data_IF_753205370444
#
_entry.id   IF_753205370444
#
_cell.length_a   1.000
_cell.length_b   1.000
_cell.length_c   1.000
_cell.angle_alpha   90.00
_cell.angle_beta   90.00
_cell.angle_gamma   90.00
#
_symmetry.space_group_name_H-M   'P 1'
#
loop_
_entity.id
_entity.type
_entity.pdbx_description
1 polymer ?
#
# COMPACT_ATOMS: atom_id res chain seq x y z
N UNK A 1 1.43 -11.02 -26.25
CA UNK A 1 1.15 -11.07 -24.56
C UNK A 1 0.41 -9.97 -24.15
N UNK A 2 -0.32 -10.25 -23.03
CA UNK A 2 -0.88 -9.06 -22.19
C UNK A 2 0.15 -8.09 -21.62
N UNK A 3 -0.30 -6.52 -22.03
CA UNK A 3 0.56 -5.95 -21.19
C UNK A 3 0.56 -5.76 -19.51
N UNK A 4 -0.45 -6.17 -19.03
CA UNK A 4 -0.54 -6.39 -17.80
C UNK A 4 -0.17 -8.02 -17.52
N UNK A 5 0.00 -8.89 -17.85
CA UNK A 5 1.10 -10.05 -18.19
C UNK A 5 2.47 -9.89 -17.84
N UNK A 6 2.98 -8.50 -19.13
CA UNK A 6 4.30 -8.66 -19.35
C UNK A 6 4.92 -7.51 -18.00
N UNK A 7 4.37 -6.51 -17.45
CA UNK A 7 4.26 -6.08 -16.12
C UNK A 7 4.57 -6.97 -15.03
N UNK A 8 3.80 -8.09 -14.70
CA UNK A 8 4.09 -9.16 -13.67
C UNK A 8 5.18 -9.76 -13.72
N UNK A 9 5.27 -10.21 -15.24
CA UNK A 9 6.57 -10.79 -15.32
C UNK A 9 7.92 -9.97 -14.71
N UNK A 10 8.18 -8.72 -15.83
CA UNK A 10 8.89 -7.84 -15.28
C UNK A 10 9.25 -7.68 -13.48
N UNK A 11 7.97 -7.45 -12.75
CA UNK A 11 8.36 -7.48 -11.22
C UNK A 11 8.53 -8.55 -10.39
N UNK A 12 8.27 -9.87 -11.19
CA UNK A 12 8.49 -11.13 -10.45
C UNK A 12 9.66 -11.20 -9.93
N UNK A 13 10.05 -11.82 -9.08
CA UNK A 13 11.19 -12.04 -8.58
C UNK A 13 12.04 -10.77 -8.48
N UNK A 14 11.40 -9.43 -8.04
CA UNK A 14 12.40 -8.30 -7.70
C UNK A 14 11.80 -7.80 -5.83
N UNK A 15 11.46 -9.23 -5.29
CA UNK A 15 10.91 -8.73 -4.05
C UNK A 15 10.35 -7.81 -3.76
N UNK A 16 9.16 -7.13 -4.32
CA UNK A 16 8.46 -5.74 -4.14
C UNK A 16 9.46 -4.38 -4.75
N UNK A 17 10.56 -4.78 -5.21
CA UNK A 17 11.44 -3.69 -5.49
C UNK A 17 12.86 -3.51 -4.72
N UNK A 18 12.56 -4.51 -3.75
CA UNK A 18 14.12 -4.64 -2.87
C UNK A 18 15.22 -5.06 -4.17
N UNK A 19 15.27 -5.69 -4.77
CA UNK A 19 15.81 -6.24 -5.62
C UNK A 19 16.09 -5.96 -7.23
N UNK A 20 15.46 -4.55 -7.45
CA UNK A 20 15.46 -4.08 -8.54
C UNK A 20 16.42 -3.30 -8.35
N UNK A 21 17.50 -3.76 -9.99
CA UNK A 21 18.31 -2.56 -10.38
C UNK A 21 17.72 -1.08 -10.56
N UNK A 22 18.77 -0.31 -11.68
CA UNK A 22 18.35 0.57 -12.13
C UNK A 22 17.67 0.20 -13.48
N UNK A 23 18.40 -0.38 -13.98
CA UNK A 23 17.64 -1.40 -15.50
C UNK A 23 16.05 -2.04 -15.41
N UNK A 24 15.70 -2.29 -13.98
CA UNK A 24 15.09 -3.08 -14.06
C UNK A 24 13.83 -2.02 -13.62
N UNK A 25 14.02 -0.95 -12.71
CA UNK A 25 13.63 0.03 -12.64
C UNK A 25 12.93 0.78 -13.80
N UNK A 26 13.43 1.24 -15.36
CA UNK A 26 13.19 1.61 -16.01
C UNK A 26 12.15 0.42 -17.27
N UNK A 27 12.77 -0.38 -16.87
CA UNK A 27 11.54 -1.56 -17.43
C UNK A 27 10.17 -1.43 -16.38
N UNK A 28 10.21 -1.36 -15.57
CA UNK A 28 8.88 -1.76 -14.94
C UNK A 28 7.99 -0.62 -15.06
N UNK A 29 8.93 0.76 -14.87
CA UNK A 29 8.16 1.96 -15.69
C UNK A 29 7.76 2.32 -16.65
N UNK A 30 8.76 1.55 -17.97
CA UNK A 30 7.87 1.33 -19.45
C UNK A 30 6.75 0.48 -19.53
N UNK A 31 6.90 -0.44 -18.90
CA UNK A 31 5.52 -1.69 -18.30
C UNK A 31 4.52 -1.25 -17.90
N UNK A 32 4.69 -0.22 -16.89
CA UNK A 32 3.59 0.74 -16.24
C UNK A 32 2.90 1.58 -17.43
N UNK A 33 3.63 2.50 -18.04
CA UNK A 33 3.26 3.67 -18.78
C UNK A 33 2.66 2.59 -20.11
N UNK A 34 2.93 1.97 -20.55
CA UNK A 34 2.24 0.86 -21.48
C UNK A 34 0.72 0.53 -21.26
N UNK A 35 0.47 0.04 -19.60
CA UNK A 35 -0.47 -0.43 -18.96
C UNK A 35 -1.33 0.63 -18.53
N UNK A 36 -0.88 1.78 -18.39
CA UNK A 36 -1.56 3.13 -18.02
C UNK A 36 -2.45 3.64 -19.21
N UNK A 37 -2.14 3.24 -20.31
CA UNK A 37 -2.17 4.08 -21.67
C UNK A 37 -3.99 2.88 -22.02
N UNK A 38 -3.98 1.87 -21.34
CA UNK A 38 -5.27 0.97 -21.56
C UNK A 38 -6.00 1.08 -20.72
N UNK A 39 -5.87 1.89 -19.56
CA UNK A 39 -6.75 1.92 -18.67
C UNK A 39 -8.22 1.93 -18.54
N UNK A 40 -8.78 0.41 -18.09
CA UNK A 40 -10.49 0.67 -18.40
C UNK A 40 -11.39 1.29 -17.68
N UNK A 41 -10.69 1.98 -16.29
CA UNK A 41 -11.24 2.89 -15.37
C UNK A 41 -10.09 4.45 -15.44
N UNK A 42 -10.72 5.07 -16.04
CA UNK A 42 -10.00 6.65 -16.22
C UNK A 42 -9.99 7.57 -14.92
N UNK A 43 -11.48 7.18 -14.52
CA UNK A 43 -11.98 7.79 -13.52
C UNK A 43 -11.78 7.34 -11.98
N UNK A 44 -11.32 6.81 -11.31
CA UNK A 44 -11.11 5.68 -10.60
C UNK A 44 -11.56 6.09 -9.78
N UNK A 45 -11.75 7.24 -9.27
CA UNK A 45 -12.37 7.65 -7.51
C UNK A 45 -14.21 7.79 -8.07
N UNK A 46 -14.75 7.34 -9.11
CA UNK A 46 -16.27 7.62 -9.73
C UNK A 46 -16.80 5.84 -9.73
N UNK A 47 -15.51 4.92 -9.49
CA UNK A 47 -16.27 3.68 -9.28
C UNK A 47 -15.73 3.13 -7.84
N UNK A 48 -16.53 2.90 -6.80
CA UNK A 48 -16.03 3.36 -5.47
C UNK A 48 -15.90 1.61 -5.25
N UNK A 49 -16.43 0.52 -5.97
CA UNK A 49 -17.01 -1.06 -5.92
C UNK A 49 -15.58 -1.17 -6.31
N UNK A 50 -14.78 -0.26 -7.19
CA UNK A 50 -13.69 -1.37 -7.53
C UNK A 50 -12.47 -1.04 -7.11
N UNK A 51 -12.30 0.25 -6.02
CA UNK A 51 -11.55 1.01 -4.94
C UNK A 51 -11.25 0.43 -3.84
N UNK A 52 -12.96 -0.19 -3.48
CA UNK A 52 -13.08 -0.62 -1.65
C UNK A 52 -12.36 -1.60 -1.99
N UNK A 53 -11.68 -2.26 -0.78
CA UNK A 53 -10.64 -3.33 -0.59
C UNK A 53 -9.09 -3.39 -0.26
N UNK A 54 -8.88 -4.52 0.15
CA UNK A 54 -7.31 -4.86 0.85
C UNK A 54 -6.23 -4.69 -0.52
N UNK A 55 -5.77 -4.06 -0.68
CA UNK A 55 -4.68 -4.14 -1.80
C UNK A 55 -3.39 -4.26 -1.27
N UNK A 56 -2.54 -5.70 -1.59
CA UNK A 56 -1.17 -5.99 -1.49
C UNK A 56 -0.23 -5.47 -2.43
N UNK A 57 0.30 -4.86 -2.06
CA UNK A 57 2.01 -4.50 -2.87
C UNK A 57 2.90 -5.84 -3.42
N UNK A 58 2.46 -5.39 -4.85
CA UNK A 58 3.17 -6.06 -5.69
C UNK A 58 4.82 -5.69 -5.93
N UNK A 59 4.49 -4.68 -6.07
CA UNK A 59 5.92 -3.86 -6.24
C UNK A 59 6.12 -2.08 -5.90
N UNK A 60 6.65 -1.62 -5.68
CA UNK A 60 7.37 -0.05 -5.60
C UNK A 60 8.63 0.53 -5.70
N UNK A 61 8.94 1.50 -5.92
CA UNK A 61 10.32 2.28 -6.07
C UNK A 61 10.38 3.12 -5.16
N UNK A 62 9.35 3.22 -3.72
CA UNK A 62 9.68 4.05 -2.84
C UNK A 62 10.65 3.65 -1.88
N UNK A 63 11.83 4.33 -1.91
CA UNK A 63 12.79 4.37 -1.01
C UNK A 63 12.58 4.08 1.08
N UNK A 64 11.05 4.76 1.07
CA UNK A 64 10.92 5.17 2.32
C UNK A 64 9.55 3.73 2.73
N UNK A 65 9.33 3.22 1.89
CA UNK A 65 8.69 1.64 2.41
C UNK A 65 10.19 0.83 2.21
N UNK A 66 10.68 0.32 0.75
CA UNK A 66 11.46 -0.35 0.61
C UNK A 66 12.76 -0.14 2.21
N UNK A 67 13.34 1.23 2.56
CA UNK A 67 13.54 1.20 3.91
C UNK A 67 13.62 0.57 4.94
N UNK A 68 12.52 -0.27 5.32
CA UNK A 68 12.28 -0.87 6.17
C UNK A 68 13.03 -2.31 6.47
N UNK A 69 13.43 -2.55 5.57
CA UNK A 69 13.83 -4.13 5.02
C UNK A 69 15.65 -3.76 5.58
N UNK A 70 16.32 -2.35 6.09
CA UNK A 70 17.26 -2.28 6.55
C UNK A 70 17.68 -2.95 7.70
N UNK A 71 17.19 -3.11 8.82
CA UNK A 71 18.14 -3.95 10.06
C UNK A 71 18.56 -5.29 9.94
N UNK A 72 19.38 -5.41 10.67
CA UNK A 72 19.42 -6.96 10.51
C UNK A 72 18.74 -8.13 11.34
N UNK A 73 18.42 -9.17 10.21
CA UNK A 73 17.23 -10.55 10.96
C UNK A 73 16.10 -9.96 10.85
N UNK A 74 15.82 -8.61 9.92
CA UNK A 74 14.32 -8.27 9.91
C UNK A 74 14.06 -8.37 8.48
N UNK A 75 13.41 -8.94 7.71
CA UNK A 75 12.42 -8.84 6.13
C UNK A 75 11.68 -8.19 5.96
N UNK A 76 11.26 -7.69 5.39
CA UNK A 76 10.01 -6.78 4.81
C UNK A 76 8.75 -8.04 4.60
N UNK A 77 8.27 -7.71 5.33
CA UNK A 77 7.00 -9.24 4.99
C UNK A 77 5.87 -8.85 3.93
N UNK A 78 4.40 -8.85 3.75
CA UNK A 78 3.35 -8.45 3.33
C UNK A 78 2.90 -6.79 3.51
N UNK A 79 3.13 -5.87 2.53
CA UNK A 79 2.24 -4.76 2.27
C UNK A 79 0.97 -4.80 2.12
N UNK A 80 0.16 -3.70 3.22
CA UNK A 80 -0.89 -3.49 2.40
C UNK A 80 -1.74 -2.28 2.50
N UNK A 81 -2.34 -1.80 1.64
CA UNK A 81 -2.70 -0.78 1.07
C UNK A 81 -4.40 -1.25 1.41
N UNK A 82 -5.26 -0.58 2.47
CA UNK A 82 -6.53 -1.59 2.69
C UNK A 82 -7.50 0.35 2.24
N UNK A 83 -8.37 -0.16 1.53
CA UNK A 83 -9.21 1.23 1.25
C UNK A 83 -10.83 1.04 1.64
N UNK A 84 -11.25 1.97 2.81
CA UNK A 84 -12.85 1.80 2.88
C UNK A 84 -13.02 3.01 2.58
N UNK A 85 -13.90 2.67 1.59
CA UNK A 85 -14.01 4.27 0.25
C UNK A 85 -15.56 4.76 0.88
N UNK A 86 -16.51 4.37 2.16
CA UNK A 86 -17.44 4.83 2.38
C UNK A 86 -17.40 5.71 4.26
N UNK A 87 -15.99 5.37 4.69
CA UNK A 87 -15.31 6.10 5.46
C UNK A 87 -14.52 7.24 4.89
N UNK A 88 -13.95 7.12 3.88
CA UNK A 88 -12.96 7.74 3.37
C UNK A 88 -11.59 7.39 4.33
N UNK A 89 -11.70 6.24 4.55
CA UNK A 89 -10.23 5.93 4.80
C UNK A 89 -9.37 4.78 4.24
N UNK A 90 -7.78 4.95 4.51
CA UNK A 90 -7.23 4.46 4.06
C UNK A 90 -5.91 3.58 5.23
N UNK A 91 -5.33 2.35 5.53
CA UNK A 91 -4.84 1.85 6.23
C UNK A 91 -3.49 1.23 5.13
N UNK A 92 -2.37 1.73 5.90
CA UNK A 92 -1.35 1.44 5.49
C UNK A 92 -0.92 0.11 6.36
N UNK A 93 -0.44 -1.04 6.19
CA UNK A 93 0.03 -1.95 6.90
C UNK A 93 1.13 -2.79 6.20
N UNK A 94 2.14 -2.92 6.79
CA UNK A 94 3.36 -3.54 6.47
C UNK A 94 3.86 -4.46 7.62
N UNK A 95 3.68 -5.88 7.28
CA UNK A 95 4.60 -6.63 8.23
C UNK A 95 6.11 -7.07 8.34
N UNK A 96 6.21 -7.45 9.14
CA UNK A 96 8.14 -7.35 9.62
C UNK A 96 8.05 -8.66 9.95
N UNK A 97 8.80 -9.60 8.89
CA UNK A 97 9.71 -11.11 9.39
C UNK A 97 11.00 -10.92 9.94
N UNK A 98 11.01 -11.52 11.35
CA UNK A 98 11.98 -11.87 12.20
C UNK A 98 11.90 -12.79 12.39
N UNK A 99 13.25 -13.16 13.50
CA UNK A 99 13.81 -14.40 13.72
C UNK A 99 12.06 -15.26 14.56
N UNK A 100 12.44 -15.89 14.42
CA UNK A 100 11.38 -16.73 15.54
C UNK A 100 10.54 -15.81 16.47
N UNK A 101 8.49 -15.33 17.13
CA UNK A 101 8.60 -15.07 17.86
C UNK A 101 9.03 -13.21 17.70
N UNK A 102 9.55 -12.96 16.54
CA UNK A 102 9.76 -11.20 16.37
C UNK A 102 9.04 -11.00 15.25
N UNK A 103 7.78 -11.13 15.36
CA UNK A 103 6.83 -10.80 13.70
C UNK A 103 6.77 -9.76 14.23
N UNK A 104 6.48 -8.53 13.39
CA UNK A 104 6.51 -7.04 13.88
C UNK A 104 5.21 -6.73 12.61
N UNK A 105 4.60 -5.74 13.05
CA UNK A 105 4.04 -4.93 12.51
C UNK A 105 3.57 -3.29 12.41
N UNK A 106 3.25 -2.84 11.32
CA UNK A 106 3.39 -1.34 11.40
C UNK A 106 1.67 -0.67 10.45
N UNK A 107 1.16 0.04 11.18
CA UNK A 107 -0.08 0.51 10.65
C UNK A 107 -0.59 1.73 10.79
N UNK A 108 -0.58 2.22 9.80
CA UNK A 108 -0.71 3.54 9.61
C UNK A 108 -2.30 4.11 8.98
N UNK A 109 -3.27 4.48 10.06
CA UNK A 109 -4.13 5.14 9.81
C UNK A 109 -4.33 6.64 9.08
N UNK A 110 -5.35 6.77 8.19
CA UNK A 110 -5.48 7.77 6.99
C UNK A 110 -6.44 7.99 7.05
N UNK A 111 -6.96 9.51 6.97
CA UNK A 111 -7.91 10.18 6.21
C UNK A 111 -7.60 10.40 4.44
N UNK A 112 -8.66 10.24 3.31
CA UNK A 112 -8.77 10.67 2.13
C UNK A 112 -9.28 11.50 2.06
N UNK A 113 -9.21 12.30 0.96
CA UNK A 113 -9.85 13.21 0.56
C UNK A 113 -10.27 13.96 -1.36
N UNK A 114 -10.82 13.14 -2.33
CA UNK A 114 -11.05 13.30 -3.22
C UNK A 114 -10.68 15.24 -4.19
N UNK A 115 -9.06 15.19 -4.61
CA UNK A 115 -9.10 16.36 -5.22
C UNK A 115 -9.38 16.44 -6.62
N UNK A 116 -9.76 15.09 -7.39
CA UNK A 116 -10.03 14.89 -8.97
C UNK A 116 -10.35 13.73 -9.01
N UNK A 117 -10.35 13.32 -10.20
CA UNK A 117 -11.38 12.06 -10.75
C UNK A 117 -9.77 10.55 -10.39
N UNK A 118 -8.55 10.93 -10.47
CA UNK A 118 -7.65 10.24 -9.67
C UNK A 118 -7.10 10.31 -8.92
N UNK A 119 -7.09 11.68 -8.41
CA UNK A 119 -5.99 12.07 -7.48
C UNK A 119 -7.01 11.73 -5.84
N UNK A 120 -5.89 11.77 -4.47
CA UNK A 120 -6.96 11.90 -3.35
C UNK A 120 -5.05 12.52 -2.81
N UNK A 121 -5.68 13.56 -1.41
CA UNK A 121 -4.99 13.96 -0.54
C UNK A 121 -4.87 13.00 0.39
N UNK A 122 -4.06 12.72 0.91
CA UNK A 122 -3.99 11.53 1.92
C UNK A 122 -3.23 12.62 3.86
N UNK A 123 -4.12 12.54 4.51
CA UNK A 123 -4.07 12.95 5.66
C UNK A 123 -3.96 12.00 7.14
N UNK A 124 -2.57 11.47 7.37
CA UNK A 124 -2.01 10.39 8.30
C UNK A 124 -2.42 10.96 10.15
N UNK A 125 -3.41 9.95 10.16
CA UNK A 125 -3.97 10.31 12.01
C UNK A 125 -3.47 9.47 12.74
N UNK A 126 -2.94 8.12 12.65
CA UNK A 126 -2.57 7.12 13.77
C UNK A 126 -1.11 6.56 13.20
N UNK A 127 -0.55 6.14 13.79
CA UNK A 127 0.35 4.68 13.63
C UNK A 127 0.02 3.75 14.53
N UNK A 128 0.48 2.55 14.77
CA UNK A 128 1.10 1.78 15.29
C UNK A 128 1.95 0.60 14.73
N UNK A 129 2.62 0.59 16.36
CA UNK A 129 3.57 -0.55 15.46
C UNK A 129 3.83 -1.35 16.62
N UNK A 130 4.26 -2.59 16.36
CA UNK A 130 4.51 -3.37 17.53
C UNK A 130 4.96 -4.96 16.71
N UNK A 131 4.64 -5.87 17.94
CA UNK A 131 4.76 -7.24 17.91
C UNK A 131 3.62 -7.66 17.57
N UNK A 132 3.58 -8.60 16.32
CA UNK A 132 2.11 -9.22 15.77
C UNK A 132 1.57 -10.07 17.04
N UNK A 133 2.31 -10.79 17.56
CA UNK A 133 1.49 -11.49 18.80
C UNK A 133 1.21 -10.48 20.08
N UNK A 134 1.65 -9.28 20.32
CA UNK A 134 1.49 -8.51 21.20
C UNK A 134 -0.03 -7.83 20.79
N UNK A 135 0.04 -7.44 19.20
CA UNK A 135 -0.95 -6.62 18.92
C UNK A 135 -2.24 -7.21 18.63
N UNK A 136 -2.21 -8.92 18.92
CA UNK A 136 -2.85 -9.73 18.58
C UNK A 136 -3.43 -9.86 16.85
N UNK A 137 -2.49 -9.23 15.83
CA UNK A 137 -2.80 -9.51 14.71
C UNK A 137 -2.73 -10.34 14.32
N UNK A 138 -3.82 -10.78 13.25
CA UNK A 138 -4.81 -12.34 12.39
C UNK A 138 -4.80 -11.82 10.86
N UNK A 139 -5.48 -10.70 10.66
CA UNK A 139 -5.24 -10.02 9.52
C UNK A 139 -5.47 -8.67 9.70
N UNK A 140 -5.26 -8.35 8.34
CA UNK A 140 -5.62 -6.76 7.77
C UNK A 140 -6.86 -6.46 8.33
N UNK A 141 -7.70 -7.33 8.27
CA UNK A 141 -9.14 -6.96 8.45
C UNK A 141 -9.64 -6.78 9.78
N UNK A 142 -9.13 -7.71 10.34
CA UNK A 142 -9.25 -7.79 12.02
C UNK A 142 -8.25 -6.50 12.53
N UNK A 143 -7.26 -6.32 12.31
CA UNK A 143 -6.66 -5.10 13.08
C UNK A 143 -7.50 -3.94 12.42
N UNK A 144 -7.96 -3.82 11.15
CA UNK A 144 -9.15 -2.60 10.75
C UNK A 144 -9.90 -2.51 11.60
N UNK A 145 -10.66 -3.67 11.62
CA UNK A 145 -11.91 -3.41 12.56
C UNK A 145 -11.37 -3.08 13.99
N UNK A 146 -10.72 -3.62 14.74
CA UNK A 146 -10.20 -3.25 15.59
C UNK A 146 -9.69 -1.20 15.92
N UNK A 147 -8.99 -1.22 15.70
CA UNK A 147 -8.90 0.47 14.78
C UNK A 147 -10.31 1.32 14.68
N UNK A 148 -11.30 0.82 14.31
CA UNK A 148 -12.08 1.59 13.22
C UNK A 148 -13.35 1.32 14.74
N UNK A 149 -13.85 -0.08 15.57
CA UNK A 149 -14.07 -0.06 16.71
C UNK A 149 -13.48 0.66 17.99
N UNK A 150 -12.07 1.43 17.64
CA UNK A 150 -11.68 2.52 18.41
C UNK A 150 -10.60 2.12 19.78
N UNK A 151 -10.11 -0.03 19.62
CA UNK A 151 -9.13 -0.09 20.17
C UNK A 151 -7.80 0.41 20.69
N UNK A 152 -7.75 0.67 21.59
CA UNK A 152 -6.00 1.51 21.81
C UNK A 152 -4.90 0.44 21.66
N UNK A 153 -3.96 0.95 21.19
CA UNK A 153 -3.07 -0.39 21.40
C UNK A 153 -1.44 0.63 22.40
N UNK A 154 -2.13 0.82 22.85
CA UNK A 154 -0.77 1.51 24.02
C UNK A 154 0.05 0.33 24.70
N UNK A 155 1.53 0.64 24.88
CA UNK A 155 1.98 2.16 24.39
C UNK A 155 2.53 2.00 22.95
N UNK A 156 2.04 1.09 22.03
CA UNK A 156 2.54 0.78 20.59
C UNK A 156 1.42 1.36 19.36
N UNK A 157 1.45 3.06 20.24
CA UNK A 157 -0.07 3.74 19.40
C UNK A 157 0.06 5.18 19.63
N UNK A 158 0.14 5.48 18.37
CA UNK A 158 0.73 7.11 18.33
C UNK A 158 -0.17 7.94 17.30
N UNK A 159 -0.56 8.73 18.00
CA UNK A 159 -1.05 10.18 17.38
C UNK A 159 -0.12 10.90 16.07
N UNK A 160 -0.53 10.91 14.52
CA UNK A 160 0.38 11.60 13.44
C UNK A 160 -0.12 13.07 14.03
N UNK A 161 0.93 14.14 13.89
CA UNK A 161 0.80 15.81 13.72
C UNK A 161 0.23 15.92 12.23
N UNK A 162 -0.79 16.79 11.94
CA UNK A 162 -0.91 16.77 10.25
C UNK A 162 0.46 17.73 10.03
N UNK A 163 0.41 17.23 8.89
CA UNK A 163 1.85 18.20 7.90
C UNK A 163 1.60 19.04 7.33
N UNK A 164 2.84 20.10 7.14
CA UNK A 164 2.20 21.38 6.61
C UNK A 164 2.02 20.88 5.08
N UNK A 165 2.38 20.46 4.64
CA UNK A 165 2.05 19.58 3.41
C UNK A 165 1.56 18.22 3.52
N UNK A 166 0.26 18.15 3.01
CA UNK A 166 -0.11 16.81 2.64
C UNK A 166 0.42 15.94 1.97
N UNK A 167 0.17 14.65 2.31
CA UNK A 167 0.46 13.94 1.07
C UNK A 167 -0.60 13.68 0.33
N UNK A 168 -0.22 13.26 -1.20
CA UNK A 168 -1.28 12.86 -2.13
C UNK A 168 -0.97 11.39 -2.96
N UNK A 169 -2.25 10.97 -3.13
CA UNK A 169 -1.76 9.21 -4.12
C UNK A 169 -2.14 9.92 -5.18
N UNK A 170 -2.18 9.33 -6.82
CA UNK A 170 -3.04 9.96 -7.54
C UNK A 170 -3.05 7.73 -7.69
N UNK A 171 -4.21 7.60 -8.31
CA UNK A 171 -4.39 5.96 -9.06
C UNK A 171 -4.56 6.21 -10.88
N UNK A 172 -3.48 5.45 -11.37
CA UNK A 172 -3.26 6.05 -12.56
C UNK A 172 -3.82 4.92 -13.74
N UNK A 173 -3.86 3.67 -12.78
CA UNK A 173 -4.56 2.54 -13.20
C UNK A 173 -5.64 1.54 -12.45
N UNK A 174 -6.76 1.10 -12.78
CA UNK A 174 -7.70 0.55 -12.01
C UNK A 174 -8.35 -0.48 -12.71
N UNK A 175 -8.27 -1.68 -12.35
CA UNK A 175 -9.05 -3.04 -12.59
C UNK A 175 -9.33 -3.51 -11.97
N UNK A 176 -10.34 -4.90 -11.92
CA UNK A 176 -10.78 -5.47 -11.05
C UNK A 176 -10.10 -6.14 -10.00
N UNK A 177 -8.25 -6.77 -10.15
CA UNK A 177 -7.60 -6.96 -9.57
C UNK A 177 -6.17 -6.28 -9.37
N UNK A 178 -6.02 -5.40 -10.08
CA UNK A 178 -4.90 -4.65 -10.04
C UNK A 178 -4.71 -3.02 -9.95
N UNK A 179 -4.18 -2.19 -9.29
CA UNK A 179 -4.17 -1.02 -9.22
C UNK A 179 -2.83 -0.41 -9.16
N UNK A 180 -2.88 0.69 -9.96
CA UNK A 180 -1.04 1.42 -10.26
C UNK A 180 -1.61 2.73 -9.40
N UNK A 181 -1.14 3.06 -8.75
CA UNK A 181 -0.71 4.48 -7.57
C UNK A 181 0.56 5.27 -7.64
N UNK A 182 0.40 6.16 -7.93
CA UNK A 182 1.74 7.35 -8.30
C UNK A 182 1.84 8.35 -6.26
N UNK A 183 2.48 8.09 -6.20
CA UNK A 183 2.56 8.86 -4.53
C UNK A 183 3.51 10.26 -5.16
N UNK A 184 3.35 11.10 -3.31
CA UNK A 184 3.95 12.68 -4.11
C UNK A 184 5.15 12.53 -3.96
N UNK A 185 6.12 11.13 -2.95
CA UNK A 185 7.42 11.57 -3.53
C UNK A 185 7.82 11.13 -4.90
N UNK A 186 7.29 10.72 -6.04
CA UNK A 186 7.67 10.05 -6.65
C UNK A 186 7.54 8.70 -7.24
N UNK A 187 7.26 8.03 -6.19
CA UNK A 187 7.18 6.68 -5.57
C UNK A 187 6.17 6.01 -6.57
N UNK A 188 6.07 4.66 -7.34
CA UNK A 188 4.83 4.16 -7.81
C UNK A 188 4.27 2.96 -7.23
N UNK A 189 3.13 2.87 -6.83
CA UNK A 189 3.01 1.53 -6.40
C UNK A 189 2.08 0.53 -7.31
N UNK A 190 2.24 -0.26 -7.18
CA UNK A 190 1.82 -1.68 -8.21
C UNK A 190 1.23 -2.79 -7.11
N UNK A 191 -0.35 -2.61 -7.13
CA UNK A 191 -0.82 -3.62 -5.64
C UNK A 191 -2.01 -4.57 -6.48
N UNK A 192 -2.18 -6.03 -6.16
CA UNK A 192 -2.70 -6.60 -6.34
C UNK A 192 -4.50 -6.66 -5.04
N UNK A 193 -5.65 -6.79 -5.89
CA UNK A 193 -6.86 -6.51 -5.18
C UNK A 193 -6.64 -8.40 -4.31
N UNK A 194 -6.58 -8.31 -3.18
CA UNK A 194 -6.83 -9.85 -2.48
C UNK A 194 -8.63 -10.18 -2.84
N UNK A 195 -8.61 -11.15 -2.79
CA UNK A 195 -10.17 -11.87 -2.95
C UNK A 195 -10.84 -11.73 -1.81
N UNK A 196 -11.95 -11.34 -1.79
CA UNK A 196 -13.00 -11.37 -0.31
C UNK A 196 -12.83 -12.59 0.37
N UNK A 197 -12.15 -13.29 1.31
CA UNK A 197 -11.95 -14.99 1.59
C UNK A 197 -13.67 -14.90 2.43
#
# INVERSE_FOLDING_TARGET
MNEKSKLLETIAGKNRGLLATEMDRVRVLSAIEQLEDHNPNPTPIKNPELLDGNWRLLYTSSKSILGLDRFPVLQLGQIYQCIRVDEAKLYNIAEIVGVPLLEGIVSIAAKFEATSDKRVQVQFERSIAGLQRVLGYQSPNKLIKDIETGKKFFPLDFNIKPREQPAWLEITYLDEDLRIGRGSEGSVFVLAKEKKS
#
